data_IF_290939871343
#
_entry.id   IF_290939871343
#
_cell.length_a   1.000
_cell.length_b   1.000
_cell.length_c   1.000
_cell.angle_alpha   90.00
_cell.angle_beta   90.00
_cell.angle_gamma   90.00
#
_symmetry.space_group_name_H-M   'P 1'
#
loop_
_entity.id
_entity.type
_entity.pdbx_description
1 polymer ?
#
# COMPACT_ATOMS: atom_id res chain seq x y z
N UNK A 1 -1.23 -0.21 -21.47
CA UNK A 1 -2.21 0.14 -21.26
C UNK A 1 -2.22 -0.14 -19.58
N UNK A 2 -2.51 1.02 -18.39
CA UNK A 2 -2.71 1.25 -16.98
C UNK A 2 -3.82 0.69 -16.73
N UNK A 3 -3.78 0.05 -15.44
CA UNK A 3 -5.21 0.02 -14.72
C UNK A 3 -5.67 1.05 -13.96
N UNK A 4 -6.80 0.93 -13.87
CA UNK A 4 -7.57 2.48 -12.83
C UNK A 4 -7.19 1.68 -11.14
N UNK A 5 -6.47 2.17 -10.27
CA UNK A 5 -6.88 1.66 -8.83
C UNK A 5 -7.96 2.06 -8.31
N UNK A 6 -8.44 1.89 -7.72
CA UNK A 6 -9.47 1.94 -6.44
C UNK A 6 -9.02 1.86 -4.52
N UNK A 7 -9.39 2.81 -4.16
CA UNK A 7 -8.84 2.49 -2.83
C UNK A 7 -10.25 2.56 -2.00
N UNK A 8 -9.91 1.30 -1.28
CA UNK A 8 -11.38 1.11 -0.04
C UNK A 8 -11.01 2.26 0.69
N UNK A 9 -12.39 2.71 1.48
CA UNK A 9 -12.01 3.66 2.81
C UNK A 9 -11.69 3.47 4.05
N UNK A 10 -11.77 1.84 4.58
CA UNK A 10 -10.83 1.21 5.14
C UNK A 10 -9.14 1.32 5.19
N UNK A 11 -8.80 0.90 3.87
CA UNK A 11 -7.29 1.33 3.07
C UNK A 11 -6.92 2.79 3.26
N UNK A 12 -7.57 3.60 2.99
CA UNK A 12 -6.94 5.34 3.26
C UNK A 12 -7.24 5.60 4.45
N UNK A 13 -7.93 4.79 5.63
CA UNK A 13 -8.04 5.19 6.82
C UNK A 13 -6.70 4.77 7.23
N UNK A 14 -6.86 3.47 7.19
CA UNK A 14 -5.63 2.68 7.61
C UNK A 14 -4.11 3.38 7.62
N UNK A 15 -4.19 3.72 6.01
CA UNK A 15 -2.71 4.32 5.54
C UNK A 15 -2.68 5.74 6.38
N UNK A 16 -3.87 6.46 6.74
CA UNK A 16 -3.78 8.07 7.36
C UNK A 16 -3.35 7.41 8.76
N UNK A 17 -3.95 6.60 9.86
CA UNK A 17 -3.39 6.18 11.00
C UNK A 17 -2.08 6.18 10.76
N UNK A 18 -1.40 5.22 10.39
CA UNK A 18 -0.53 4.77 10.00
C UNK A 18 0.37 5.86 10.02
N UNK A 19 0.36 6.52 9.00
CA UNK A 19 1.39 7.37 8.41
C UNK A 19 1.46 8.79 9.76
N UNK A 20 -0.40 8.91 10.34
CA UNK A 20 -0.27 10.08 11.55
C UNK A 20 0.78 9.36 12.67
N UNK A 21 0.83 7.92 12.95
CA UNK A 21 1.17 7.27 13.79
C UNK A 21 3.34 7.54 13.57
N UNK A 22 3.19 7.48 12.59
CA UNK A 22 4.77 7.27 12.04
C UNK A 22 5.43 8.97 12.35
N UNK A 23 4.65 9.69 11.45
CA UNK A 23 5.11 10.97 11.47
C UNK A 23 4.99 11.89 13.14
N UNK A 24 4.65 11.17 14.18
CA UNK A 24 5.01 11.62 15.73
C UNK A 24 6.91 12.12 15.87
N UNK A 25 7.18 10.64 15.44
CA UNK A 25 8.44 10.78 15.70
C UNK A 25 9.49 10.81 14.64
N UNK A 26 8.85 10.53 13.21
CA UNK A 26 9.52 10.37 12.02
C UNK A 26 9.14 11.15 11.02
N UNK A 27 8.35 12.78 10.86
CA UNK A 27 7.86 13.18 9.79
C UNK A 27 8.91 12.56 8.09
N UNK A 28 10.25 12.47 8.48
CA UNK A 28 10.96 12.31 7.22
C UNK A 28 10.31 10.86 6.41
N UNK A 29 10.61 10.16 7.27
CA UNK A 29 10.01 8.39 7.13
C UNK A 29 8.30 8.28 6.58
N UNK A 30 8.01 9.11 7.50
CA UNK A 30 6.04 8.94 7.04
C UNK A 30 6.19 9.35 5.80
N UNK A 31 6.77 10.20 5.46
CA UNK A 31 7.01 10.62 3.84
C UNK A 31 7.54 9.77 2.58
N UNK A 32 8.35 8.90 3.09
CA UNK A 32 9.46 7.84 2.53
C UNK A 32 8.29 7.07 2.21
N UNK A 33 7.57 6.34 3.32
CA UNK A 33 6.83 5.39 3.66
C UNK A 33 5.59 5.68 2.81
N UNK A 34 4.99 6.40 2.74
CA UNK A 34 3.50 6.94 2.16
C UNK A 34 3.94 6.78 0.47
N UNK A 35 5.21 7.41 0.05
CA UNK A 35 5.94 7.39 -1.39
C UNK A 35 6.34 5.84 -2.05
N UNK A 36 6.63 5.17 -1.19
CA UNK A 36 6.98 3.86 -1.47
C UNK A 36 5.70 3.01 -1.65
N UNK A 37 4.52 3.28 -0.92
CA UNK A 37 3.09 2.66 -0.91
C UNK A 37 2.74 3.11 -2.28
N UNK A 38 2.71 4.63 -2.51
CA UNK A 38 2.37 4.82 -3.80
C UNK A 38 2.98 4.10 -5.12
N UNK A 39 3.96 4.84 -5.10
CA UNK A 39 5.10 3.57 -6.09
C UNK A 39 4.53 2.01 -6.31
N UNK A 40 4.33 1.51 -5.17
CA UNK A 40 4.12 -0.25 -5.34
C UNK A 40 2.53 -0.29 -5.77
N UNK A 41 1.55 0.87 -5.84
CA UNK A 41 0.05 0.76 -6.47
C UNK A 41 0.34 1.06 -7.79
N UNK A 42 1.03 1.96 -7.65
CA UNK A 42 1.25 2.57 -9.42
C UNK A 42 2.17 1.45 -10.32
N UNK A 43 2.54 0.42 -9.45
CA UNK A 43 2.97 -0.62 -10.27
C UNK A 43 2.25 -1.54 -10.40
N UNK A 44 1.36 -1.92 -10.02
CA UNK A 44 0.42 -2.45 -9.52
C UNK A 44 -0.69 -2.23 -10.71
N UNK A 45 -0.78 -1.10 -10.80
CA UNK A 45 -2.00 -0.54 -12.07
C UNK A 45 -0.91 -0.93 -13.43
N UNK A 46 0.05 -1.36 -13.47
CA UNK A 46 1.03 -2.01 -14.56
C UNK A 46 0.74 -3.04 -14.69
N UNK A 47 1.66 -3.70 -13.70
CA UNK A 47 1.07 -5.32 -13.59
C UNK A 47 0.53 -5.49 -12.42
N UNK A 48 -0.74 -6.21 -12.80
CA UNK A 48 -1.30 -6.96 -11.14
C UNK A 48 -0.09 -8.35 -10.79
N UNK A 49 -0.20 -7.96 -9.75
CA UNK A 49 0.71 -9.54 -9.13
C UNK A 49 0.28 -8.86 -7.74
N UNK A 50 0.30 -10.14 -7.10
CA UNK A 50 0.26 -10.46 -5.52
C UNK A 50 0.60 -12.34 -5.12
N UNK A 51 0.55 -12.54 -4.21
CA UNK A 51 0.01 -14.01 -3.50
C UNK A 51 -1.47 -14.05 -3.28
N UNK A 52 -1.92 -15.30 -3.67
CA UNK A 52 -3.62 -15.46 -3.18
C UNK A 52 -3.44 -15.62 -1.65
N UNK A 53 -4.51 -15.29 -1.14
CA UNK A 53 -4.60 -15.31 0.45
C UNK A 53 -5.87 -16.31 0.40
N UNK A 54 -5.60 -16.85 2.04
CA UNK A 54 -7.05 -17.81 1.86
C UNK A 54 -8.31 -17.33 2.14
N UNK A 55 -8.70 -16.25 1.82
CA UNK A 55 -9.88 -14.93 1.63
C UNK A 55 -10.33 -15.23 -0.30
N UNK A 56 -10.79 -15.58 -0.55
CA UNK A 56 -11.00 -16.26 -2.08
C UNK A 56 -11.22 -14.77 -3.24
N UNK A 57 -11.19 -14.60 -4.20
CA UNK A 57 -10.79 -13.27 -4.76
C UNK A 57 -9.82 -11.95 -4.41
N UNK A 58 -9.05 -12.79 -2.73
CA UNK A 58 -8.06 -11.40 -2.71
C UNK A 58 -6.73 -12.14 -2.21
N UNK A 59 -5.75 -10.76 -2.54
CA UNK A 59 -4.53 -11.02 -3.45
C UNK A 59 -3.28 -10.08 -2.39
N UNK A 60 -2.95 -10.68 -2.00
CA UNK A 60 -1.70 -9.66 -1.25
C UNK A 60 -0.33 -8.95 -2.24
N UNK A 61 0.00 -8.01 -2.13
CA UNK A 61 1.20 -7.74 -2.72
C UNK A 61 2.12 -6.92 -1.86
N UNK A 62 3.28 -7.33 -1.30
CA UNK A 62 4.31 -6.81 -0.31
C UNK A 62 4.79 -5.72 -1.02
N UNK A 63 5.62 -4.68 -0.18
CA UNK A 63 5.98 -3.52 -0.48
C UNK A 63 7.27 -3.47 -0.71
N UNK A 64 7.81 -3.50 -1.49
CA UNK A 64 9.55 -3.94 -1.51
C UNK A 64 10.24 -3.26 -0.41
N UNK A 65 11.06 -3.67 0.25
CA UNK A 65 11.85 -3.07 1.21
C UNK A 65 11.05 -2.44 2.56
N UNK A 66 9.74 -2.44 2.44
CA UNK A 66 8.76 -2.04 3.90
C UNK A 66 8.13 -3.10 4.12
N UNK A 67 8.22 -3.15 5.49
CA UNK A 67 7.25 -4.46 6.74
C UNK A 67 5.96 -4.19 6.09
N UNK A 68 5.67 -4.22 4.99
CA UNK A 68 3.91 -3.67 4.33
C UNK A 68 3.47 -4.42 3.47
N UNK A 69 2.20 -4.69 3.88
CA UNK A 69 1.37 -5.18 2.37
C UNK A 69 0.17 -4.79 2.12
N UNK A 70 0.06 -4.52 0.51
CA UNK A 70 -1.64 -4.41 0.13
C UNK A 70 -2.47 -5.38 0.33
N UNK A 71 -4.05 -5.56 0.53
CA UNK A 71 -4.43 -6.43 0.35
C UNK A 71 -5.98 -5.88 0.24
#
# INVERSE_FOLDING_TARGET
MSLRIQWSRQALDDLKSQIAFISKDNPKAARQIAKKLRLCAERLAQTPSGRPRRVLDTWEKSVTGLPYVMA
#
